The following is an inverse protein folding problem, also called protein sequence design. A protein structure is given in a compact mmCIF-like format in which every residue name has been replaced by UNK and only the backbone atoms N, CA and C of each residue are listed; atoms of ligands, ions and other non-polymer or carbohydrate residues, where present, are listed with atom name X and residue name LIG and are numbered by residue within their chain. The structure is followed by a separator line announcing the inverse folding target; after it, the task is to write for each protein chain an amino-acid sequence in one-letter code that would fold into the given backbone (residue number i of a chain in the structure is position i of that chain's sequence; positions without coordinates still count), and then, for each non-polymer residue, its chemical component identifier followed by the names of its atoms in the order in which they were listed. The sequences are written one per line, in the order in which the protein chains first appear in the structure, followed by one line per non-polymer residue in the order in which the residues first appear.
data_IF_749594205361
#
_entry.id   IF_749594205361
#
_cell.length_a   1.000
_cell.length_b   1.000
_cell.length_c   1.000
_cell.angle_alpha   90.00
_cell.angle_beta   90.00
_cell.angle_gamma   90.00
#
_symmetry.space_group_name_H-M   'P 1'
#
loop_
_entity.id
_entity.type
_entity.pdbx_description
1 polymer ?
#
# COMPACT_ATOMS: atom_id res chain seq x y z
N UNK A 1 -16.72 20.35 -21.55
CA UNK A 1 -15.82 20.79 -20.79
C UNK A 1 -15.85 19.42 -19.74
N UNK A 2 -14.35 19.28 -19.57
CA UNK A 2 -13.48 18.26 -19.05
C UNK A 2 -13.68 18.49 -17.59
N UNK A 3 -14.68 17.64 -17.22
CA UNK A 3 -14.70 17.92 -15.10
C UNK A 3 -13.15 17.58 -14.51
N UNK A 4 -13.25 18.19 -13.43
CA UNK A 4 -11.69 18.59 -12.89
C UNK A 4 -11.41 16.84 -12.07
N UNK A 5 -10.48 16.57 -11.84
CA UNK A 5 -10.61 14.80 -11.36
C UNK A 5 -10.19 15.11 -9.97
N UNK A 6 -11.08 14.76 -8.76
CA UNK A 6 -10.83 14.68 -7.60
C UNK A 6 -10.40 13.69 -6.72
N UNK A 7 -9.76 13.48 -5.70
CA UNK A 7 -9.47 12.35 -4.57
C UNK A 7 -10.08 12.48 -3.24
N UNK A 8 -10.53 11.59 -3.10
CA UNK A 8 -10.99 11.05 -1.06
C UNK A 8 -9.73 10.20 -0.95
N UNK A 9 -9.69 10.79 0.29
CA UNK A 9 -8.56 9.91 1.14
C UNK A 9 -8.92 9.81 2.31
N UNK A 10 -9.05 8.41 3.10
CA UNK A 10 -9.08 8.29 4.43
C UNK A 10 -8.03 7.69 4.86
N UNK A 11 -7.59 8.07 6.41
CA UNK A 11 -6.79 7.14 7.32
C UNK A 11 -7.28 7.50 8.51
N UNK A 12 -6.83 6.15 9.18
CA UNK A 12 -7.26 6.13 10.61
C UNK A 12 -5.56 6.17 11.52
N UNK A 13 -5.31 7.18 11.92
CA UNK A 13 -4.12 7.41 12.71
C UNK A 13 -3.92 6.90 13.88
N UNK A 14 -3.13 6.08 14.52
CA UNK A 14 -2.94 6.23 16.27
C UNK A 14 -2.61 7.20 16.48
N UNK A 15 -3.08 8.12 17.11
CA UNK A 15 -2.50 9.16 17.96
C UNK A 15 -1.58 9.25 19.31
N UNK A 16 -2.24 8.55 19.94
CA UNK A 16 -1.73 8.36 21.57
C UNK A 16 -1.29 6.96 21.59
N UNK A 17 -0.21 6.62 22.45
CA UNK A 17 0.25 5.12 23.15
C UNK A 17 -0.55 4.14 23.63
N UNK A 18 -1.65 4.73 24.31
CA UNK A 18 -2.96 3.80 24.99
C UNK A 18 -3.72 3.43 23.45
N UNK A 19 -3.81 4.12 22.18
CA UNK A 19 -4.75 3.26 20.78
C UNK A 19 -5.22 4.16 20.75
N UNK A 20 -5.59 4.95 21.38
CA UNK A 20 -6.99 6.07 20.38
C UNK A 20 -6.39 6.51 19.03
N UNK A 21 -7.16 6.12 17.90
CA UNK A 21 -7.29 6.46 16.75
C UNK A 21 -8.04 7.70 16.85
N UNK A 22 -7.63 8.24 15.08
CA UNK A 22 -8.14 9.75 14.83
C UNK A 22 -8.26 9.46 13.04
N UNK A 23 -9.96 9.41 12.55
CA UNK A 23 -10.06 8.84 11.33
C UNK A 23 -10.10 10.53 10.84
N UNK A 24 -8.67 10.81 9.97
CA UNK A 24 -8.94 11.86 9.12
C UNK A 24 -9.32 11.65 7.53
N UNK A 25 -10.56 12.28 7.06
CA UNK A 25 -11.20 12.60 5.83
C UNK A 25 -10.46 14.37 5.25
N UNK A 26 -10.21 13.44 3.92
CA UNK A 26 -9.10 14.55 3.07
C UNK A 26 -9.95 14.48 1.42
N UNK A 27 -9.96 15.76 0.77
CA UNK A 27 -10.18 15.87 -1.00
C UNK A 27 -8.97 16.49 -1.14
N UNK A 28 -8.52 16.18 -2.56
CA UNK A 28 -7.87 16.64 -3.39
C UNK A 28 -8.13 16.72 -4.58
N UNK A 29 -6.90 17.33 -5.78
CA UNK A 29 -6.88 17.24 -6.68
C UNK A 29 -6.55 16.13 -7.51
N UNK A 30 -6.84 14.81 -8.25
CA UNK A 30 -5.73 14.45 -9.03
C UNK A 30 -5.19 15.21 -9.99
N UNK A 31 -4.04 16.14 -9.44
CA UNK A 31 -3.52 17.43 -9.89
C UNK A 31 -3.01 16.45 -11.73
N UNK A 32 -3.23 17.60 -12.54
CA UNK A 32 -2.26 17.57 -14.12
C UNK A 32 -1.60 18.77 -14.09
N UNK A 33 -0.54 18.27 -14.64
CA UNK A 33 1.12 18.52 -14.97
C UNK A 33 1.39 19.57 -13.40
N UNK A 34 1.27 19.98 -12.71
CA UNK A 34 1.96 21.04 -11.93
C UNK A 34 2.76 20.26 -10.74
N UNK A 35 4.13 20.09 -11.06
CA UNK A 35 5.36 19.54 -9.68
C UNK A 35 5.46 20.64 -8.66
N UNK A 36 4.57 20.21 -7.61
CA UNK A 36 4.37 21.39 -6.75
C UNK A 36 2.78 21.10 -5.76
N UNK A 37 2.83 20.90 -5.16
CA UNK A 37 2.38 21.12 -3.29
C UNK A 37 1.75 19.94 -2.74
N UNK A 38 2.76 19.62 -1.25
CA UNK A 38 2.16 19.45 -0.18
C UNK A 38 0.76 19.86 0.04
N UNK A 39 0.17 20.37 -0.64
CA UNK A 39 -1.09 22.11 -0.32
C UNK A 39 -1.98 21.22 -0.85
N UNK A 40 -2.31 20.33 -1.60
CA UNK A 40 -2.90 19.94 -2.55
C UNK A 40 -4.52 19.37 -1.54
N UNK A 41 -4.45 18.72 -0.08
CA UNK A 41 -4.83 18.17 0.61
C UNK A 41 -5.76 19.21 1.49
N UNK A 42 -7.05 19.38 1.38
CA UNK A 42 -8.04 19.92 1.87
C UNK A 42 -8.62 18.87 2.93
N UNK A 43 -8.30 19.16 4.30
CA UNK A 43 -8.79 19.00 5.66
C UNK A 43 -10.80 18.98 4.99
N UNK A 44 -11.50 17.44 4.96
CA UNK A 44 -13.14 17.57 5.33
C UNK A 44 -13.49 17.49 6.80
N UNK A 45 -12.95 15.93 7.32
CA UNK A 45 -13.83 16.15 9.06
C UNK A 45 -12.15 15.18 9.66
N UNK A 46 -12.20 15.55 11.25
CA UNK A 46 -11.61 14.58 11.32
C UNK A 46 -12.63 14.21 13.02
N UNK A 47 -12.26 12.65 12.92
CA UNK A 47 -13.28 12.12 14.10
C UNK A 47 -11.95 11.07 15.65
N UNK A 48 -12.38 11.77 16.21
CA UNK A 48 -11.72 11.04 17.43
C UNK A 48 -12.36 9.60 17.41
N UNK A 49 -11.72 8.30 17.52
CA UNK A 49 -12.40 7.41 17.91
C UNK A 49 -13.96 7.03 19.36
N UNK A 50 -12.93 8.03 20.24
CA UNK A 50 -13.71 7.89 21.90
C UNK A 50 -15.08 8.87 21.20
N UNK A 51 -14.72 9.80 20.26
CA UNK A 51 -16.54 10.77 20.17
C UNK A 51 -17.10 10.14 18.81
N UNK A 52 -16.59 8.55 18.00
CA UNK A 52 -17.09 8.12 17.09
C UNK A 52 -18.33 7.07 17.71
N UNK A 53 -19.16 7.21 17.26
CA UNK A 53 -20.32 5.84 17.58
C UNK A 53 -19.98 4.91 16.26
N UNK A 54 -19.40 5.08 15.85
CA UNK A 54 -18.78 4.10 14.40
C UNK A 54 -19.79 4.73 13.33
N UNK A 55 -20.36 3.71 12.41
CA UNK A 55 -20.79 4.70 11.44
C UNK A 55 -22.12 5.43 11.60
N UNK A 56 -22.56 4.73 12.77
CA UNK A 56 -24.02 6.50 13.07
C UNK A 56 -23.20 7.74 13.07
N UNK A 57 -21.96 7.63 13.41
CA UNK A 57 -21.41 8.88 13.21
C UNK A 57 -20.77 9.70 11.81
N UNK A 58 -20.30 8.41 11.64
CA UNK A 58 -19.37 8.82 10.09
C UNK A 58 -20.30 8.98 9.24
N UNK A 59 -21.74 8.55 8.83
CA UNK A 59 -22.46 8.42 7.94
C UNK A 59 -22.85 9.60 7.64
N UNK A 60 -23.34 10.20 8.68
CA UNK A 60 -23.78 11.86 7.97
C UNK A 60 -22.91 12.56 7.92
N UNK A 61 -21.21 12.81 8.15
CA UNK A 61 -20.61 13.28 7.44
C UNK A 61 -19.89 12.81 6.26
N UNK A 62 -20.47 11.35 5.42
CA UNK A 62 -20.08 11.43 4.41
C UNK A 62 -21.14 12.11 3.92
N UNK A 63 -22.19 11.46 4.10
CA UNK A 63 -23.50 11.96 3.31
C UNK A 63 -23.29 13.78 2.84
N UNK A 64 -23.15 14.48 4.15
CA UNK A 64 -22.43 15.65 3.52
C UNK A 64 -21.52 16.35 2.82
N UNK A 65 -20.85 15.13 2.62
CA UNK A 65 -19.51 15.61 1.83
C UNK A 65 -20.08 15.52 0.29
N UNK A 66 -20.67 14.42 -0.03
CA UNK A 66 -21.01 13.57 -0.88
C UNK A 66 -22.35 14.58 -1.57
N UNK A 67 -23.11 14.77 -0.69
CA UNK A 67 -24.49 16.21 -1.31
C UNK A 67 -23.43 17.55 -2.18
N UNK A 68 -22.66 17.56 -1.21
CA UNK A 68 -21.84 18.45 -1.48
C UNK A 68 -20.92 18.68 -3.03
N UNK A 69 -20.58 17.24 -3.27
CA UNK A 69 -19.88 16.67 -4.37
C UNK A 69 -20.65 17.03 -5.33
N UNK A 70 -21.73 16.42 -4.88
CA UNK A 70 -22.96 16.46 -6.45
C UNK A 70 -23.65 18.09 -6.77
N UNK A 71 -23.51 18.75 -5.79
CA UNK A 71 -23.67 20.08 -6.47
C UNK A 71 -22.31 20.41 -7.08
N UNK A 72 -21.35 20.02 -7.44
CA UNK A 72 -19.99 20.45 -7.99
C UNK A 72 -20.14 19.32 -9.53
N UNK A 73 -20.73 18.47 -9.45
CA UNK A 73 -20.37 17.22 -10.57
C UNK A 73 -20.72 17.74 -11.78
N UNK A 74 -21.54 18.66 -12.01
CA UNK A 74 -20.92 19.98 -14.03
C UNK A 74 -19.69 20.49 -13.75
N UNK A 75 -18.59 20.40 -12.91
CA UNK A 75 -17.34 20.59 -13.30
C UNK A 75 -15.83 19.70 -11.97
N UNK A 76 -16.48 18.48 -11.22
CA UNK A 76 -15.89 18.43 -10.95
C UNK A 76 -16.15 16.75 -10.86
N UNK A 77 -14.92 15.67 -10.71
CA UNK A 77 -15.67 14.20 -10.38
C UNK A 77 -14.67 13.60 -10.03
N UNK A 78 -15.53 13.15 -8.42
CA UNK A 78 -14.46 11.67 -7.81
C UNK A 78 -13.81 10.71 -8.94
N UNK A 79 -12.37 10.80 -8.92
CA UNK A 79 -11.86 9.43 -9.64
C UNK A 79 -11.09 8.64 -8.64
N UNK A 80 -11.42 9.21 -7.64
CA UNK A 80 -10.37 8.32 -6.65
C UNK A 80 -10.84 8.59 -5.07
N UNK A 81 -11.31 7.19 -4.49
CA UNK A 81 -11.21 7.06 -2.91
C UNK A 81 -10.23 6.41 -2.62
N UNK A 82 -9.30 6.79 -1.82
CA UNK A 82 -7.84 6.43 -1.11
C UNK A 82 -8.18 6.20 0.52
N UNK A 83 -7.23 5.12 0.63
CA UNK A 83 -7.18 4.81 2.40
C UNK A 83 -6.41 3.57 2.22
N UNK A 84 -5.91 3.37 3.62
CA UNK A 84 -5.78 1.76 4.28
C UNK A 84 -6.63 0.85 4.19
N UNK A 85 -6.16 -0.21 3.61
CA UNK A 85 -7.22 -1.14 3.81
C UNK A 85 -8.74 -0.97 4.75
N UNK A 86 -8.39 -1.40 6.20
CA UNK A 86 -9.10 -0.84 7.31
C UNK A 86 -10.39 0.78 6.80
N UNK A 87 -9.61 1.78 6.49
CA UNK A 87 -10.87 2.58 6.13
C UNK A 87 -11.79 2.00 4.89
N UNK A 88 -10.86 2.02 3.78
CA UNK A 88 -11.87 1.43 2.87
C UNK A 88 -12.66 -0.23 3.13
N UNK A 89 -12.55 -0.87 4.08
CA UNK A 89 -13.90 -1.89 4.65
C UNK A 89 -14.59 -0.81 5.54
N UNK A 90 -14.29 -0.33 6.59
CA UNK A 90 -15.07 0.25 7.34
C UNK A 90 -16.11 1.37 6.44
N UNK A 91 -15.35 2.10 5.69
CA UNK A 91 -16.48 3.57 5.31
C UNK A 91 -17.46 2.37 4.22
N UNK A 92 -17.00 1.63 3.66
CA UNK A 92 -18.35 1.14 2.41
C UNK A 92 -18.70 -0.19 3.05
N UNK A 93 -18.12 -0.80 4.39
CA UNK A 93 -18.94 -1.85 4.66
C UNK A 93 -18.45 -3.40 3.85
N UNK A 94 -17.44 -3.49 3.59
CA UNK A 94 -17.03 -4.54 3.07
C UNK A 94 -17.10 -5.66 3.43
N UNK A 95 -17.37 -6.59 2.87
CA UNK A 95 -17.62 -8.13 3.47
C UNK A 95 -16.21 -9.02 2.80
N UNK A 96 -15.48 -8.46 1.63
CA UNK A 96 -14.27 -9.11 1.39
C UNK A 96 -13.20 -8.67 2.25
N UNK A 97 -12.77 -10.00 3.65
CA UNK A 97 -11.42 -9.45 4.17
C UNK A 97 -10.53 -10.96 3.63
N UNK A 98 -9.38 -10.35 4.10
CA UNK A 98 -8.00 -11.27 3.52
C UNK A 98 -8.27 -12.46 3.81
N UNK A 99 -8.83 -12.96 5.00
CA UNK A 99 -9.74 -14.55 5.51
C UNK A 99 -10.74 -15.18 4.64
N UNK A 100 -11.46 -14.51 3.69
CA UNK A 100 -12.64 -14.69 3.29
C UNK A 100 -12.02 -15.91 2.12
N UNK A 101 -13.00 -16.56 1.75
CA UNK A 101 -12.84 -17.79 -0.14
C UNK A 101 -12.43 -16.80 -1.00
N UNK A 102 -12.59 -15.20 -0.59
CA UNK A 102 -12.39 -14.36 -2.04
C UNK A 102 -11.71 -12.85 -1.34
N UNK A 103 -10.33 -13.51 -1.19
CA UNK A 103 -9.64 -12.40 -0.66
C UNK A 103 -9.49 -10.70 -1.04
N UNK A 104 -9.97 -11.12 -2.62
CA UNK A 104 -10.08 -9.45 -3.02
C UNK A 104 -11.22 -8.64 -3.69
N UNK A 105 -11.70 -7.26 -3.03
CA UNK A 105 -12.94 -6.71 -3.55
C UNK A 105 -12.89 -6.74 -4.96
N UNK A 106 -12.24 -6.41 -5.73
CA UNK A 106 -11.96 -6.51 -7.38
C UNK A 106 -12.29 -7.66 -7.94
N UNK A 107 -11.66 -8.89 -7.29
CA UNK A 107 -11.83 -10.65 -8.24
C UNK A 107 -12.03 -11.14 -7.49
N UNK A 108 -12.47 -12.60 -7.91
CA UNK A 108 -12.38 -13.71 -7.21
C UNK A 108 -11.70 -14.78 -6.93
N UNK A 109 -10.52 -13.66 -6.57
CA UNK A 109 -8.93 -14.48 -6.05
C UNK A 109 -9.27 -14.82 -4.43
N UNK A 110 -8.31 -15.96 -4.27
CA UNK A 110 -8.46 -17.23 -3.01
C UNK A 110 -7.03 -16.56 -2.54
N UNK A 111 -7.40 -16.61 -1.22
CA UNK A 111 -6.19 -17.29 -0.27
C UNK A 111 -5.02 -18.07 -0.88
N UNK A 112 -5.60 -19.07 -1.53
CA UNK A 112 -4.61 -20.43 -2.14
C UNK A 112 -4.49 -19.85 -3.84
N UNK A 113 -4.64 -18.59 -4.47
CA UNK A 113 -4.39 -18.28 -6.00
C UNK A 113 -4.05 -16.77 -5.60
N UNK A 114 -4.06 -16.09 -4.75
CA UNK A 114 -3.30 -14.94 -5.12
C UNK A 114 -1.60 -14.71 -5.32
N UNK A 115 -1.15 -16.16 -5.26
CA UNK A 115 0.46 -16.64 -5.04
C UNK A 115 0.20 -16.47 -6.67
N UNK A 116 -0.14 -17.12 -7.71
CA UNK A 116 -0.63 -17.24 -9.24
C UNK A 116 -0.42 -15.54 -9.93
N UNK A 117 0.93 -14.80 -10.30
CA UNK A 117 1.40 -14.06 -11.07
C UNK A 117 0.79 -13.81 -12.31
N UNK A 118 1.25 -12.70 -12.73
CA UNK A 118 1.12 -13.05 -14.19
C UNK A 118 -0.61 -12.34 -14.82
N UNK A 119 0.05 -12.21 -16.62
CA UNK A 119 -1.39 -11.63 -17.46
C UNK A 119 -2.69 -12.81 -17.53
N UNK A 120 -1.77 -14.26 -17.19
CA UNK A 120 -2.42 -15.00 -17.64
C UNK A 120 -3.43 -16.09 -16.22
N UNK A 121 -2.62 -15.17 -15.16
CA UNK A 121 -3.61 -15.68 -14.13
C UNK A 121 -5.01 -16.03 -14.08
N UNK A 122 -5.57 -16.76 -13.23
CA UNK A 122 -7.17 -17.16 -13.80
C UNK A 122 -7.67 -16.41 -12.65
N UNK A 123 -7.59 -15.81 -11.59
CA UNK A 123 -8.20 -14.53 -11.43
C UNK A 123 -8.32 -13.20 -11.87
N UNK A 124 -7.34 -12.82 -13.15
CA UNK A 124 -7.44 -11.54 -14.05
C UNK A 124 -8.73 -11.72 -14.78
N UNK A 125 -8.94 -13.06 -14.96
CA UNK A 125 -10.31 -13.16 -15.56
C UNK A 125 -11.86 -13.11 -14.83
N UNK A 126 -11.49 -13.02 -13.53
CA UNK A 126 -12.86 -12.86 -12.58
C UNK A 126 -12.49 -11.55 -11.83
N UNK A 127 -12.22 -10.72 -12.63
CA UNK A 127 -12.60 -9.13 -12.24
C UNK A 127 -13.90 -9.06 -11.80
N UNK A 128 -14.79 -8.14 -11.23
CA UNK A 128 -15.60 -7.97 -10.44
C UNK A 128 -16.24 -6.56 -11.49
N UNK A 129 -17.09 -6.75 -12.19
CA UNK A 129 -18.16 -5.47 -12.47
C UNK A 129 -18.46 -4.74 -11.55
N UNK A 130 -19.29 -3.45 -11.62
CA UNK A 130 -19.53 -2.84 -10.88
C UNK A 130 -21.05 -3.31 -10.26
N UNK A 131 -21.56 -4.08 -10.57
CA UNK A 131 -22.70 -4.54 -10.42
C UNK A 131 -22.92 -5.83 -9.67
N UNK A 132 -21.49 -7.13 -9.90
CA UNK A 132 -21.70 -7.69 -9.18
C UNK A 132 -20.20 -7.05 -7.82
N UNK A 133 -19.61 -6.04 -7.49
CA UNK A 133 -19.28 -5.29 -6.44
C UNK A 133 -20.66 -4.86 -5.13
N UNK A 134 -21.65 -4.27 -5.89
CA UNK A 134 -22.46 -3.90 -5.26
C UNK A 134 -23.23 -4.75 -5.00
N UNK A 135 -23.80 -6.21 -5.47
CA UNK A 135 -24.43 -7.09 -5.19
C UNK A 135 -23.73 -8.17 -4.37
N UNK A 136 -22.47 -8.39 -4.45
CA UNK A 136 -21.84 -9.50 -3.65
C UNK A 136 -20.47 -9.16 -2.94
N UNK A 137 -19.85 -8.14 -2.56
CA UNK A 137 -18.70 -7.44 -1.80
C UNK A 137 -19.46 -6.22 -1.09
N UNK A 138 -20.45 -5.91 -1.25
CA UNK A 138 -21.65 -4.53 -0.11
C UNK A 138 -22.57 -5.44 0.99
N UNK A 139 -22.53 -4.71 1.61
CA UNK A 139 -24.04 -4.65 2.36
C UNK A 139 -25.24 -4.79 1.71
N UNK A 140 -26.54 -5.20 2.13
CA UNK A 140 -27.60 -5.16 1.50
C UNK A 140 -27.64 -3.77 0.91
N UNK A 141 -28.05 -2.83 -0.24
CA UNK A 141 -27.88 -1.94 -0.62
C UNK A 141 -29.13 -0.78 -0.16
N UNK A 142 -30.24 -1.76 0.26
CA UNK A 142 -31.24 -0.94 0.77
C UNK A 142 -31.29 -0.38 2.16
N UNK A 143 -30.21 -1.14 2.94
CA UNK A 143 -29.90 -1.02 4.47
C UNK A 143 -29.58 0.38 4.64
N UNK A 144 -29.72 0.73 5.96
CA UNK A 144 -29.30 2.53 6.35
C UNK A 144 -27.93 2.11 6.60
N UNK A 145 -27.11 1.14 6.37
CA UNK A 145 -25.84 0.93 6.42
C UNK A 145 -24.91 0.81 5.06
N UNK A 146 -25.64 1.43 3.90
CA UNK A 146 -25.05 1.43 3.06
C UNK A 146 -23.82 2.95 2.86
N UNK A 147 -22.84 3.07 1.79
CA UNK A 147 -21.96 3.97 2.44
C UNK A 147 -22.76 5.10 1.63
N UNK A 148 -22.36 6.28 1.69
CA UNK A 148 -23.15 7.37 0.88
C UNK A 148 -22.30 7.62 -0.40
N UNK A 149 -21.01 7.32 0.25
CA UNK A 149 -20.08 7.28 -1.19
C UNK A 149 -20.27 6.67 -2.41
N UNK A 150 -21.00 5.04 -2.17
CA UNK A 150 -21.37 5.19 -3.58
C UNK A 150 -22.66 5.71 -4.60
N UNK A 151 -23.37 7.06 -4.28
CA UNK A 151 -24.10 8.01 -4.09
C UNK A 151 -23.12 9.06 -4.96
N UNK A 152 -21.94 8.95 -5.02
CA UNK A 152 -21.02 9.84 -6.11
C UNK A 152 -21.38 9.63 -7.51
N UNK A 153 -21.74 11.18 -7.91
CA UNK A 153 -21.85 10.85 -9.50
C UNK A 153 -20.60 10.34 -10.33
N UNK A 154 -20.78 9.03 -11.26
CA UNK A 154 -20.02 8.48 -12.05
C UNK A 154 -19.39 7.24 -10.65
N UNK A 155 -20.01 6.97 -9.81
CA UNK A 155 -19.04 6.13 -8.88
C UNK A 155 -18.94 4.95 -9.31
N UNK A 156 -18.22 4.21 -9.49
CA UNK A 156 -17.53 2.81 -10.42
C UNK A 156 -16.80 2.10 -8.49
N UNK A 157 -16.59 1.03 -8.94
CA UNK A 157 -15.12 0.24 -7.93
C UNK A 157 -14.10 0.42 -8.48
N UNK A 158 -13.74 1.13 -9.61
CA UNK A 158 -12.54 1.21 -10.15
C UNK A 158 -12.26 2.44 -9.47
N UNK A 159 -12.70 3.18 -9.03
CA UNK A 159 -12.35 4.72 -7.89
C UNK A 159 -11.79 3.96 -6.86
N UNK A 160 -11.93 2.92 -6.17
CA UNK A 160 -11.48 2.67 -4.65
C UNK A 160 -10.26 2.00 -5.24
N UNK A 161 -9.42 3.07 -4.05
CA UNK A 161 -7.89 2.95 -4.55
C UNK A 161 -7.47 2.41 -3.42
N UNK A 162 -6.92 1.34 -2.79
CA UNK A 162 -5.79 0.86 -1.75
C UNK A 162 -4.67 1.97 -1.82
N UNK A 163 -4.13 2.24 -0.20
CA UNK A 163 -3.06 3.09 -0.35
C UNK A 163 -1.76 2.74 -0.99
N UNK A 164 -1.21 2.97 -1.28
CA UNK A 164 0.04 3.10 -2.62
C UNK A 164 1.10 2.41 -1.45
N UNK A 165 1.02 3.49 -0.07
CA UNK A 165 2.20 2.95 0.77
C UNK A 165 1.87 1.87 1.44
N UNK A 166 0.54 1.51 1.96
CA UNK A 166 0.24 -0.03 2.92
C UNK A 166 0.41 -1.08 1.77
N UNK A 167 -0.11 -1.25 0.42
CA UNK A 167 0.18 -2.26 -0.86
C UNK A 167 1.19 -2.27 -0.92
N UNK A 168 2.26 -1.06 -1.07
CA UNK A 168 3.58 -1.51 -2.03
C UNK A 168 4.90 -1.45 -1.09
N UNK A 169 5.02 -0.42 -0.31
CA UNK A 169 6.11 -0.16 0.75
C UNK A 169 6.24 -1.16 2.01
N UNK A 170 4.60 -1.11 3.02
CA UNK A 170 4.21 -2.30 3.76
C UNK A 170 3.80 -3.73 3.25
N UNK A 171 2.90 -3.79 2.33
CA UNK A 171 2.72 -4.89 2.00
C UNK A 171 3.90 -5.85 1.11
N UNK A 172 4.14 -5.57 -0.04
CA UNK A 172 5.48 -6.32 -0.85
C UNK A 172 6.53 -5.78 -0.22
N UNK A 173 6.87 -4.87 0.00
CA UNK A 173 8.44 -4.31 0.51
C UNK A 173 8.72 -5.04 1.62
N UNK A 174 7.94 -5.40 2.37
CA UNK A 174 8.64 -6.10 3.94
C UNK A 174 8.55 -7.41 3.62
N UNK A 175 7.56 -7.87 2.83
CA UNK A 175 8.11 -9.79 2.51
C UNK A 175 9.09 -9.72 0.97
N UNK A 176 9.87 -8.84 0.48
CA UNK A 176 10.48 -8.61 -0.78
C UNK A 176 11.99 -8.45 0.13
N UNK A 177 11.64 -7.36 1.22
CA UNK A 177 13.20 -7.26 2.06
C UNK A 177 13.50 -8.66 2.98
N UNK A 178 12.27 -8.95 3.68
CA UNK A 178 12.86 -9.91 4.42
C UNK A 178 13.33 -11.53 3.60
N UNK A 179 12.66 -11.89 2.30
CA UNK A 179 13.20 -12.77 1.63
C UNK A 179 15.01 -12.67 1.36
N UNK A 180 14.38 -10.86 1.06
CA UNK A 180 15.78 -10.90 0.63
C UNK A 180 17.43 -11.01 1.44
N UNK A 181 16.89 -10.60 2.71
CA UNK A 181 17.56 -10.94 3.62
C UNK A 181 18.17 -11.76 4.48
N UNK A 182 17.14 -13.07 4.12
CA UNK A 182 17.00 -14.76 4.39
C UNK A 182 18.32 -14.79 3.04
N UNK A 183 17.73 -14.75 2.32
CA UNK A 183 19.08 -15.11 1.10
C UNK A 183 20.41 -14.93 1.58
N UNK A 184 20.42 -13.88 2.04
CA UNK A 184 22.04 -12.99 2.61
C UNK A 184 22.79 -13.93 3.55
N UNK A 185 21.52 -14.02 4.79
CA UNK A 185 22.26 -14.49 5.83
C UNK A 185 22.24 -16.11 5.70
N UNK A 186 21.12 -17.58 4.57
CA UNK A 186 21.64 -18.52 4.48
C UNK A 186 22.84 -18.80 3.29
N UNK A 187 23.29 -18.10 2.74
CA UNK A 187 24.45 -17.87 2.13
C UNK A 187 25.77 -17.35 2.74
N UNK A 188 25.43 -16.91 4.32
CA UNK A 188 26.67 -16.34 4.83
C UNK A 188 27.41 -15.41 4.04
N UNK A 189 26.62 -14.65 3.47
CA UNK A 189 27.46 -13.07 2.53
C UNK A 189 27.22 -11.98 3.45
N UNK A 190 26.53 -12.35 4.61
CA UNK A 190 26.93 -11.07 5.85
C UNK A 190 28.04 -11.53 6.61
N UNK A 191 28.65 -12.76 6.63
CA UNK A 191 29.85 -13.04 6.95
C UNK A 191 30.00 -14.64 7.48
N UNK A 192 30.67 -15.52 6.99
CA UNK A 192 30.81 -16.96 7.30
C UNK A 192 30.64 -17.51 8.75
N UNK A 193 29.99 -18.47 9.24
CA UNK A 193 29.98 -18.61 10.75
C UNK A 193 29.38 -17.78 11.56
N UNK A 194 28.77 -16.95 11.63
CA UNK A 194 28.39 -15.69 12.26
C UNK A 194 26.94 -16.02 12.52
N UNK A 195 26.66 -15.79 13.67
CA UNK A 195 25.26 -15.55 14.47
C UNK A 195 24.44 -15.23 13.72
N UNK A 196 23.07 -14.98 13.74
CA UNK A 196 22.11 -14.27 12.72
C UNK A 196 21.98 -13.05 13.26
N UNK A 197 22.09 -12.92 14.77
CA UNK A 197 22.39 -11.21 15.03
C UNK A 197 23.53 -10.57 14.86
N UNK A 198 24.54 -11.01 14.72
CA UNK A 198 25.98 -10.96 14.38
C UNK A 198 25.92 -10.56 12.90
N UNK A 199 25.54 -11.75 12.02
CA UNK A 199 25.38 -11.29 10.53
C UNK A 199 24.27 -9.90 9.84
N UNK A 200 23.17 -10.06 10.81
CA UNK A 200 22.63 -8.60 10.67
C UNK A 200 23.33 -7.46 10.82
N UNK A 201 24.02 -6.95 12.08
CA UNK A 201 24.27 -6.00 12.64
C UNK A 201 25.51 -6.05 11.71
N UNK A 202 26.17 -6.81 11.06
CA UNK A 202 27.45 -6.82 9.77
C UNK A 202 26.71 -5.87 8.56
N UNK A 203 25.70 -6.55 8.25
CA UNK A 203 24.45 -5.88 6.89
C UNK A 203 24.06 -4.94 7.39
N UNK A 204 23.42 -4.24 8.85
CA UNK A 204 23.60 -3.07 8.82
C UNK A 204 24.31 -2.22 8.81
N UNK A 205 25.99 -2.29 9.06
CA UNK A 205 27.05 -1.46 8.82
C UNK A 205 27.81 -1.14 7.43
N UNK A 206 27.72 -2.57 6.74
CA UNK A 206 27.00 -2.37 5.38
C UNK A 206 25.78 -1.42 4.76
N UNK A 207 24.75 -1.20 5.30
CA UNK A 207 23.56 -0.37 5.02
C UNK A 207 23.71 0.78 5.02
N UNK A 208 24.69 1.34 6.36
CA UNK A 208 24.98 2.59 6.68
C UNK A 208 26.69 3.19 5.87
N UNK A 209 27.53 1.91 5.73
CA UNK A 209 28.39 2.96 4.73
C UNK A 209 27.75 3.23 3.29
N UNK A 210 26.56 2.54 2.58
CA UNK A 210 25.97 2.71 1.31
C UNK A 210 25.35 3.83 0.83
N UNK A 211 24.81 3.77 2.64
CA UNK A 211 24.00 5.51 2.84
C UNK A 211 24.80 6.48 2.59
N UNK A 212 25.93 6.55 3.21
CA UNK A 212 27.05 7.59 3.88
C UNK A 212 27.28 8.00 2.15
N UNK A 213 27.98 7.00 1.45
CA UNK A 213 28.42 6.77 0.05
C UNK A 213 27.55 7.76 -0.95
N UNK A 214 25.86 7.14 -0.90
CA UNK A 214 25.13 8.07 -1.61
C UNK A 214 24.61 9.25 -1.08
N UNK A 215 25.01 9.71 -0.33
CA UNK A 215 24.36 10.62 0.72
C UNK A 215 22.55 11.24 1.15
N UNK A 216 22.21 9.49 1.13
CA UNK A 216 20.82 9.27 1.79
C UNK A 216 20.68 9.00 3.09
N UNK A 217 19.62 10.66 3.59
CA UNK A 217 19.10 11.12 4.67
C UNK A 217 17.91 10.60 5.36
N UNK A 218 18.54 8.89 5.69
CA UNK A 218 17.53 8.32 6.49
C UNK A 218 17.80 7.68 8.01
N UNK A 219 17.09 8.18 8.74
CA UNK A 219 17.33 7.14 10.69
C UNK A 219 16.79 6.14 10.79
N UNK A 220 16.95 5.14 9.62
CA UNK A 220 16.85 3.37 9.87
C UNK A 220 16.94 2.91 11.22
N UNK A 221 16.87 2.32 12.29
CA UNK A 221 16.66 1.65 12.94
C UNK A 221 17.92 0.40 12.90
N UNK A 222 18.81 -0.62 13.60
CA UNK A 222 19.52 -1.03 13.55
C UNK A 222 18.86 -2.30 12.92
N UNK A 223 19.47 -3.10 12.19
CA UNK A 223 18.49 -4.10 11.84
C UNK A 223 18.58 -5.89 12.98
N UNK A 224 17.80 -6.35 13.25
CA UNK A 224 17.66 -6.92 14.80
C UNK A 224 16.56 -8.72 14.22
N UNK A 225 17.19 -9.18 14.77
CA UNK A 225 16.38 -10.82 14.40
C UNK A 225 14.54 -10.56 14.84
N UNK A 226 14.13 -9.97 15.67
CA UNK A 226 12.98 -10.48 16.09
C UNK A 226 11.82 -9.14 15.09
N UNK A 227 13.04 -8.73 14.49
CA UNK A 227 12.08 -8.04 13.49
C UNK A 227 11.91 -8.47 11.53
N UNK A 228 13.33 -9.78 11.75
CA UNK A 228 13.15 -11.00 10.40
C UNK A 228 11.82 -12.10 11.19
N UNK A 229 10.48 -11.73 10.83
CA UNK A 229 9.28 -12.92 11.16
C UNK A 229 9.10 -13.69 9.80
N UNK A 230 8.69 -14.79 10.49
CA UNK A 230 8.33 -15.77 10.11
C UNK A 230 6.52 -16.49 10.17
N UNK A 231 5.97 -16.01 8.23
CA UNK A 231 4.56 -16.67 9.30
C UNK A 231 4.18 -17.20 8.50
N UNK A 232 3.13 -18.23 7.87
CA UNK A 232 3.06 -19.03 7.10
C UNK A 232 3.97 -19.31 6.04
N UNK A 233 5.10 -19.63 6.31
CA UNK A 233 6.11 -19.74 5.46
C UNK A 233 6.87 -18.85 4.74
N UNK A 234 6.27 -17.45 5.36
CA UNK A 234 7.08 -16.36 4.64
C UNK A 234 7.75 -15.57 4.76
N UNK A 235 8.90 -15.51 5.01
CA UNK A 235 9.86 -14.44 5.34
C UNK A 235 9.74 -13.28 5.83
N UNK A 236 9.30 -12.09 6.33
CA UNK A 236 9.16 -10.45 6.24
C UNK A 236 10.12 -10.03 7.04
N UNK A 237 10.40 -8.93 6.52
CA UNK A 237 10.88 -7.66 7.81
C UNK A 237 9.91 -6.46 8.13
N UNK A 238 10.19 -6.86 9.19
CA UNK A 238 9.23 -5.81 10.22
C UNK A 238 9.78 -4.39 10.06
N UNK A 239 9.19 -3.18 9.16
CA UNK A 239 9.72 -1.81 9.31
C UNK A 239 8.69 -0.84 8.90
N UNK A 240 8.92 0.16 9.03
CA UNK A 240 8.09 1.65 8.16
C UNK A 240 8.34 1.84 7.00
N UNK A 241 6.97 1.64 6.56
CA UNK A 241 6.63 2.28 4.66
C UNK A 241 8.35 3.05 4.30
N UNK A 242 8.86 4.49 4.62
CA UNK A 242 9.50 5.23 4.19
C UNK A 242 11.06 4.06 4.36
N UNK A 243 10.91 3.43 5.38
CA UNK A 243 12.18 2.52 5.79
C UNK A 243 12.10 1.36 5.03
N UNK A 244 11.11 0.56 4.95
CA UNK A 244 10.93 -0.66 3.94
C UNK A 244 11.37 -0.54 2.65
N UNK A 245 10.99 0.35 2.04
CA UNK A 245 11.69 1.41 0.22
C UNK A 245 12.83 1.54 0.35
N UNK A 246 13.82 1.78 1.76
CA UNK A 246 15.37 2.64 1.36
C UNK A 246 15.83 0.76 1.32
N UNK A 247 15.19 0.12 2.09
CA UNK A 247 15.90 -1.44 2.34
C UNK A 247 15.51 -1.50 1.50
N UNK A 248 15.05 -1.75 0.31
CA UNK A 248 14.75 -2.50 -0.93
C UNK A 248 15.95 -2.16 -1.92
N UNK A 249 16.11 -0.68 -1.82
CA UNK A 249 16.79 -0.37 -2.76
C UNK A 249 18.51 -0.81 -2.17
N UNK A 250 18.51 -0.63 -1.18
CA UNK A 250 19.73 -0.97 -0.15
C UNK A 250 20.25 -2.75 -0.75
N UNK A 251 18.97 -3.62 -0.15
CA UNK A 251 19.11 -5.00 -0.94
C UNK A 251 19.50 -5.04 -1.82
N UNK A 252 18.41 -4.43 -3.12
CA UNK A 252 18.94 -4.50 -4.19
C UNK A 252 20.23 -4.41 -4.91
N UNK A 253 20.86 -3.52 -4.32
CA UNK A 253 22.32 -3.37 -4.70
C UNK A 253 23.22 -4.43 -4.12
N UNK A 254 23.33 -4.62 -3.19
CA UNK A 254 23.50 -5.48 -2.33
C UNK A 254 23.43 -7.14 -3.20
N UNK A 255 22.55 -7.43 -3.26
CA UNK A 255 22.02 -8.53 -4.27
C UNK A 255 23.01 -8.62 -5.62
N UNK A 256 23.01 -7.28 -6.64
CA UNK A 256 23.28 -6.99 -7.86
C UNK A 256 24.81 -7.06 -7.36
N UNK A 257 25.38 -6.92 -6.43
CA UNK A 257 26.58 -7.46 -6.29
C UNK A 257 27.25 -8.55 -6.22
N UNK A 258 26.13 -9.54 -4.95
CA UNK A 258 26.79 -10.45 -4.92
C UNK A 258 26.46 -11.55 -6.27
N UNK A 259 25.15 -11.72 -6.92
CA UNK A 259 24.67 -11.84 -7.90
C UNK A 259 25.58 -11.73 -9.44
N UNK A 260 26.81 -10.92 -9.06
CA UNK A 260 27.93 -10.73 -10.35
C UNK A 260 28.66 -11.87 -10.09
N UNK A 261 29.29 -12.03 -8.59
CA UNK A 261 30.17 -13.39 -8.50
C UNK A 261 29.68 -14.60 -8.29
N UNK A 262 28.32 -14.95 -8.12
CA UNK A 262 28.41 -16.22 -8.58
C UNK A 262 26.76 -15.97 -9.63
N UNK A 263 27.19 -15.83 -10.75
CA UNK A 263 26.20 -15.57 -12.32
C UNK A 263 25.31 -17.07 -12.21
N UNK A 264 25.81 -18.34 -12.00
CA UNK A 264 25.04 -19.07 -11.56
C UNK A 264 24.39 -19.55 -10.78
N UNK A 265 24.39 -18.38 -9.31
CA UNK A 265 22.92 -19.09 -8.60
C UNK A 265 21.36 -18.22 -9.04
N UNK A 266 20.89 -18.91 -9.69
CA UNK A 266 19.75 -18.60 -10.02
C UNK A 266 19.05 -17.79 -9.28
N UNK A 267 19.18 -18.18 -7.91
CA UNK A 267 18.11 -17.62 -7.10
C UNK A 267 18.37 -16.24 -6.53
N UNK A 268 20.07 -15.84 -6.21
CA UNK A 268 20.34 -14.77 -6.04
C UNK A 268 20.18 -13.79 -7.11
N UNK A 269 19.65 -14.28 -8.83
CA UNK A 269 19.99 -13.46 -9.90
C UNK A 269 18.26 -13.21 -9.73
N UNK A 270 17.51 -14.18 -9.66
CA UNK A 270 16.34 -13.68 -9.88
C UNK A 270 15.70 -12.67 -8.46
N UNK A 271 16.37 -12.70 -7.16
CA UNK A 271 16.08 -11.62 -6.11
C UNK A 271 16.47 -10.35 -6.38
N UNK A 272 17.97 -10.64 -6.67
CA UNK A 272 18.49 -9.25 -7.08
C UNK A 272 17.54 -8.40 -8.05
N UNK A 273 17.31 -9.54 -9.26
CA UNK A 273 16.59 -8.53 -10.43
C UNK A 273 15.16 -8.03 -9.50
N UNK A 274 14.33 -8.92 -8.98
CA UNK A 274 13.07 -8.52 -8.66
C UNK A 274 12.88 -7.23 -7.67
N UNK A 275 14.09 -7.21 -6.71
CA UNK A 275 14.81 -6.11 -5.79
C UNK A 275 14.60 -4.71 -6.61
N UNK A 276 15.41 -5.15 -7.65
CA UNK A 276 15.81 -3.79 -8.47
C UNK A 276 14.75 -3.44 -9.25
N UNK A 277 13.78 -3.94 -9.55
CA UNK A 277 12.70 -3.56 -10.98
C UNK A 277 11.62 -2.96 -9.43
N UNK A 278 11.28 -3.80 -7.95
CA UNK A 278 10.80 -3.09 -7.05
C UNK A 278 11.00 -1.66 -6.63
N UNK A 279 12.55 -1.14 -6.46
CA UNK A 279 13.27 -0.22 -5.98
C UNK A 279 12.76 1.08 -6.73
N UNK A 280 13.26 0.53 -8.58
CA UNK A 280 12.57 1.38 -9.72
C UNK A 280 11.36 1.79 -9.74
N UNK A 281 10.60 0.89 -9.71
CA UNK A 281 8.95 1.21 -9.44
C UNK A 281 8.51 2.02 -8.16
N UNK A 282 9.75 1.94 -6.89
CA UNK A 282 9.31 2.80 -6.00
C UNK A 282 10.18 4.03 -6.28
N UNK A 283 10.97 4.21 -7.10
CA UNK A 283 11.47 5.65 -7.35
C UNK A 283 10.49 6.16 -8.65
N UNK A 284 10.00 5.36 -9.24
CA UNK A 284 9.35 5.96 -10.87
C UNK A 284 7.71 6.32 -9.78
N UNK A 285 7.60 5.87 -8.71
CA UNK A 285 5.69 5.88 -8.46
C UNK A 285 5.59 7.19 -7.48
N UNK A 286 7.17 7.23 -6.71
CA UNK A 286 7.58 8.38 -5.69
C UNK A 286 8.02 9.89 -6.66
N UNK A 287 8.63 9.71 -7.98
CA UNK A 287 9.33 10.95 -8.42
C UNK A 287 8.04 11.06 -9.50
N UNK A 288 7.64 9.96 -10.63
CA UNK A 288 6.70 10.21 -11.27
C UNK A 288 5.20 10.94 -11.09
N UNK A 289 4.78 11.70 -11.53
CA UNK A 289 3.79 12.54 -11.66
C UNK A 289 2.69 11.24 -12.07
N UNK A 290 1.49 11.44 -11.10
CA UNK A 290 0.45 10.00 -10.49
C UNK A 290 -0.76 10.78 -12.14
N UNK A 291 -0.38 10.93 -12.88
CA UNK A 291 -0.99 11.73 -14.27
C UNK A 291 -1.97 10.82 -14.69
N UNK A 292 -3.33 10.56 -15.32
CA UNK A 292 -3.66 9.80 -15.72
C UNK A 292 -2.99 10.00 -16.91
N UNK A 293 -1.81 9.74 -18.25
CA UNK A 293 -1.41 9.73 -19.23
C UNK A 293 -2.34 9.60 -20.22
N UNK A 294 -3.35 10.08 -21.09
CA UNK A 294 -4.11 10.01 -21.89
C UNK A 294 -3.43 8.88 -22.89
N UNK A 295 -4.57 7.80 -22.69
CA UNK A 295 -3.96 6.45 -23.35
C UNK A 295 -4.09 6.58 -24.89
#
# INVERSE_FOLDING_TARGET
MDAEPLFLYGDAAQFTKYGDHLLGAFMGFVLTEHQGLAYSRFPLFFLQDRFSAGRCTEQPLWRFVVDSLQKLAATHLVTEIRGDWKFLVDVFAMKATPTSKECCYKCRCSSTSYGTFGLAAAWMRTRRSNVDFLLNVLPELDSEESSPLLWLPGFSVEVIKPCWMHVAHVGVGLFANGSAMQILLDRELCGAGLSKDLALRALFLRFRGWQKNLGIKVAMPRFRHFLLKNDLEQIFYQSKAHHSRVLTSFLAAVLTEESKKAPEDLELLQASLCLYLLSELYNQVERGSRFLTEQ
#
